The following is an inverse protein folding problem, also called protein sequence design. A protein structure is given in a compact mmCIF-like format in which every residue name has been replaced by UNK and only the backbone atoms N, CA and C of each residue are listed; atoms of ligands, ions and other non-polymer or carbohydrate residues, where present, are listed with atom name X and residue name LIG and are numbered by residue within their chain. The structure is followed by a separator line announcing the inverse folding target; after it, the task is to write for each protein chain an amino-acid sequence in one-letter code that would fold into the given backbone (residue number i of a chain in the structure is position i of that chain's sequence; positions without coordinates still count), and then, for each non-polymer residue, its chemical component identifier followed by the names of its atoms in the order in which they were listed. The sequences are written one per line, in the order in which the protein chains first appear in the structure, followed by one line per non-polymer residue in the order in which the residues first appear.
data_IF_784235833345
#
_entry.id   IF_784235833345
#
_cell.length_a   1.000
_cell.length_b   1.000
_cell.length_c   1.000
_cell.angle_alpha   90.00
_cell.angle_beta   90.00
_cell.angle_gamma   90.00
#
_symmetry.space_group_name_H-M   'P 1'
#
loop_
_entity.id
_entity.type
_entity.pdbx_description
1 polymer ?
#
# COMPACT_ATOMS: atom_id res chain seq x y z
N UNK A 1 67.21 125.87 46.44
CA UNK A 1 65.89 125.95 45.54
C UNK A 1 65.41 124.44 45.00
N UNK A 2 64.18 124.49 44.92
CA UNK A 2 63.28 123.46 45.71
C UNK A 2 63.03 121.97 44.39
N UNK A 3 63.14 120.80 44.80
CA UNK A 3 63.68 119.81 44.18
C UNK A 3 61.57 119.35 43.61
N UNK A 4 61.77 119.52 42.42
CA UNK A 4 60.11 119.33 41.82
C UNK A 4 60.55 117.62 41.95
N UNK A 5 59.14 116.80 41.79
CA UNK A 5 59.11 116.01 41.92
C UNK A 5 58.59 115.29 41.05
N UNK A 6 59.24 114.36 40.10
CA UNK A 6 58.61 113.60 39.30
C UNK A 6 57.32 113.13 39.10
N UNK A 7 56.64 113.35 37.44
CA UNK A 7 55.47 113.21 37.20
C UNK A 7 55.13 112.07 36.03
N UNK A 8 53.79 110.99 36.35
CA UNK A 8 53.58 110.14 35.22
C UNK A 8 53.42 110.65 33.44
N UNK A 9 53.09 112.16 33.43
CA UNK A 9 53.49 112.43 32.02
C UNK A 9 54.59 112.51 31.06
N UNK A 10 55.66 112.61 32.41
CA UNK A 10 57.09 112.82 31.88
C UNK A 10 57.67 111.76 31.61
N UNK A 11 57.26 110.39 32.51
CA UNK A 11 57.36 108.85 32.83
C UNK A 11 57.05 108.31 31.55
N UNK A 12 55.93 109.04 31.29
CA UNK A 12 55.06 108.42 29.71
C UNK A 12 55.92 108.90 28.71
N UNK A 13 56.07 110.06 28.22
CA UNK A 13 56.84 110.65 27.37
C UNK A 13 58.20 109.83 27.23
N UNK A 14 59.08 109.58 28.25
CA UNK A 14 60.53 109.22 28.17
C UNK A 14 60.39 107.54 27.77
N UNK A 15 59.37 106.88 28.14
CA UNK A 15 59.03 105.67 28.07
C UNK A 15 58.41 105.71 26.08
N UNK A 16 57.42 106.55 26.08
CA UNK A 16 57.32 106.57 24.46
C UNK A 16 59.08 106.98 23.52
N UNK A 17 59.60 107.53 23.87
CA UNK A 17 60.73 107.70 23.18
C UNK A 17 61.46 106.50 23.29
N UNK A 18 61.88 105.80 24.02
CA UNK A 18 62.51 104.58 24.30
C UNK A 18 61.60 103.68 23.35
N UNK A 19 60.29 103.23 23.36
CA UNK A 19 59.73 102.90 22.75
C UNK A 19 59.59 103.37 20.54
N UNK A 20 60.41 103.98 20.58
CA UNK A 20 60.05 105.01 19.54
C UNK A 20 61.52 104.92 18.57
N UNK A 21 62.15 104.60 19.49
CA UNK A 21 63.87 103.94 19.01
C UNK A 21 64.42 102.83 19.44
N UNK A 22 62.71 101.72 19.54
CA UNK A 22 62.69 100.51 19.33
C UNK A 22 63.41 99.84 20.82
N UNK A 23 63.73 100.54 21.73
CA UNK A 23 64.46 99.54 23.17
C UNK A 23 63.22 99.57 23.89
N UNK A 24 63.51 98.59 24.70
CA UNK A 24 61.98 98.06 25.79
C UNK A 24 62.80 98.66 27.19
N UNK A 25 61.59 99.43 27.11
CA UNK A 25 61.75 100.31 28.37
C UNK A 25 61.40 100.33 29.81
N UNK A 26 62.81 99.88 30.02
CA UNK A 26 62.48 99.27 31.79
C UNK A 26 63.14 100.61 32.44
N UNK A 27 62.86 100.29 33.89
CA UNK A 27 63.07 100.80 34.69
C UNK A 27 64.26 101.92 34.79
N UNK A 28 65.16 101.32 34.55
CA UNK A 28 66.48 101.71 34.20
C UNK A 28 67.19 102.51 33.44
N UNK A 29 66.37 102.38 32.37
CA UNK A 29 66.47 102.80 30.66
C UNK A 29 65.86 103.83 30.65
N UNK A 30 64.60 104.19 31.56
CA UNK A 30 63.65 105.51 31.55
C UNK A 30 64.24 106.28 32.89
N UNK A 31 64.82 105.36 33.29
CA UNK A 31 65.66 106.78 34.60
C UNK A 31 66.15 107.57 33.53
N UNK A 32 67.51 106.76 33.11
CA UNK A 32 68.49 107.34 32.13
C UNK A 32 67.98 108.52 30.97
N UNK A 33 67.34 108.19 30.47
CA UNK A 33 66.54 109.11 29.76
C UNK A 33 65.84 110.15 30.12
N UNK A 34 65.33 110.23 31.61
CA UNK A 34 65.01 111.39 32.40
C UNK A 34 66.12 111.89 33.04
N UNK A 35 67.57 111.84 32.85
CA UNK A 35 68.74 112.27 33.32
C UNK A 35 69.16 112.26 34.98
N UNK A 36 69.33 110.70 35.21
CA UNK A 36 69.14 110.15 36.92
C UNK A 36 67.69 110.61 37.31
N UNK A 37 67.73 111.59 37.35
CA UNK A 37 66.40 112.15 38.01
C UNK A 37 64.92 110.89 38.49
N UNK A 38 64.65 111.32 40.01
CA UNK A 38 63.09 110.34 40.27
C UNK A 38 63.89 109.01 40.87
N UNK A 39 63.04 108.28 41.83
CA UNK A 39 63.10 107.48 42.21
C UNK A 39 62.94 106.31 41.91
N UNK A 40 63.68 105.01 41.79
CA UNK A 40 63.55 103.42 40.52
C UNK A 40 61.81 103.25 41.12
N UNK A 41 61.64 103.63 42.12
CA UNK A 41 60.22 102.89 42.63
C UNK A 41 59.13 104.22 42.37
N UNK A 42 59.08 105.31 41.84
CA UNK A 42 58.28 105.89 41.85
C UNK A 42 58.05 105.90 39.84
N UNK A 43 59.02 105.63 39.30
CA UNK A 43 59.23 105.22 38.03
C UNK A 43 58.59 103.73 37.89
N UNK A 44 58.83 102.92 38.36
CA UNK A 44 58.24 101.84 38.29
C UNK A 44 56.95 101.67 38.45
N UNK A 45 56.37 102.19 39.71
CA UNK A 45 54.93 102.47 39.79
C UNK A 45 54.15 102.74 38.62
N UNK A 46 54.89 103.80 37.96
CA UNK A 46 54.20 104.61 37.10
C UNK A 46 54.32 103.94 35.57
N UNK A 47 55.39 102.97 35.35
CA UNK A 47 55.51 102.17 34.52
C UNK A 47 54.19 100.88 34.38
N UNK A 48 54.32 100.53 35.77
CA UNK A 48 53.13 99.33 35.85
C UNK A 48 52.08 99.69 35.88
N UNK A 49 51.63 101.07 36.07
CA UNK A 49 50.12 101.69 35.84
C UNK A 49 49.80 102.01 34.46
N UNK A 50 50.70 102.46 33.56
CA UNK A 50 50.67 102.58 32.06
C UNK A 50 50.57 101.54 31.38
N UNK A 51 51.18 100.09 31.99
CA UNK A 51 51.21 98.76 31.64
C UNK A 51 49.75 98.06 31.79
N UNK A 52 49.45 98.43 32.80
CA UNK A 52 47.96 98.00 33.11
C UNK A 52 46.55 98.98 32.41
N UNK A 53 46.95 99.62 32.08
CA UNK A 53 45.38 100.17 31.30
C UNK A 53 45.76 100.00 29.97
N UNK A 54 46.54 99.39 29.35
CA UNK A 54 45.91 98.10 28.22
C UNK A 54 44.80 96.90 28.48
N UNK A 55 43.71 97.45 28.28
CA UNK A 55 42.63 96.11 28.60
C UNK A 55 42.99 95.37 27.56
N UNK A 56 43.59 94.17 27.67
CA UNK A 56 43.33 92.34 27.02
C UNK A 56 41.81 92.42 25.61
N UNK A 57 41.91 92.57 24.37
CA UNK A 57 41.19 92.74 23.61
C UNK A 57 40.33 91.17 24.04
N UNK A 58 39.39 91.18 23.62
CA UNK A 58 38.28 89.99 23.56
C UNK A 58 37.97 89.60 22.05
N UNK A 59 38.09 88.40 21.94
CA UNK A 59 37.24 87.93 20.47
C UNK A 59 37.90 88.12 19.15
N UNK A 60 38.57 86.94 18.96
CA UNK A 60 39.28 86.83 17.56
C UNK A 60 38.29 86.15 16.79
N UNK A 61 37.58 86.30 15.98
CA UNK A 61 36.61 85.94 14.50
C UNK A 61 36.76 84.12 14.33
N UNK A 62 36.22 83.39 13.75
CA UNK A 62 36.74 81.65 13.71
C UNK A 62 37.46 81.99 12.63
N UNK A 63 39.00 81.49 13.27
CA UNK A 63 39.98 80.92 12.72
C UNK A 63 39.90 79.95 11.62
N UNK A 64 40.64 80.05 9.74
CA UNK A 64 40.57 78.77 9.02
C UNK A 64 40.72 78.18 9.35
N UNK A 65 41.21 77.55 10.43
CA UNK A 65 41.27 76.27 11.09
C UNK A 65 40.13 75.10 11.76
N UNK A 66 39.34 76.53 12.16
CA UNK A 66 37.87 75.73 12.54
C UNK A 66 36.69 75.82 11.78
N UNK A 67 36.34 76.34 10.68
CA UNK A 67 36.17 76.38 9.73
C UNK A 67 36.48 74.99 9.23
N UNK A 68 38.02 74.55 8.58
CA UNK A 68 38.43 73.21 8.06
C UNK A 68 37.98 71.89 9.01
N UNK A 69 37.91 72.24 10.22
CA UNK A 69 37.49 71.32 11.58
C UNK A 69 36.11 70.75 11.68
N UNK A 70 35.57 71.55 11.56
CA UNK A 70 33.87 71.32 11.43
C UNK A 70 33.17 70.54 9.53
N UNK A 71 34.58 70.95 8.94
CA UNK A 71 33.89 70.72 7.00
C UNK A 71 34.75 69.16 7.39
N UNK A 72 35.50 68.98 8.16
CA UNK A 72 35.94 67.38 8.23
C UNK A 72 35.41 66.62 9.11
N UNK A 73 34.77 67.07 10.12
CA UNK A 73 33.22 66.52 11.12
C UNK A 73 32.27 66.22 10.40
N UNK A 74 32.01 67.43 9.22
CA UNK A 74 31.00 67.12 8.52
C UNK A 74 31.22 65.97 7.29
N UNK A 75 32.16 66.00 6.36
CA UNK A 75 32.61 64.62 5.99
C UNK A 75 32.79 63.98 6.55
N UNK A 76 33.51 63.27 7.56
CA UNK A 76 33.29 62.07 8.67
C UNK A 76 32.44 61.56 8.67
N UNK A 77 31.17 62.39 9.24
CA UNK A 77 29.99 61.97 9.47
C UNK A 77 29.08 61.68 8.19
N UNK A 78 29.15 62.20 7.12
CA UNK A 78 28.73 61.77 5.91
C UNK A 78 29.49 60.70 5.27
N UNK A 79 30.88 60.31 5.41
CA UNK A 79 31.29 58.91 4.99
C UNK A 79 30.74 58.26 5.32
N UNK A 80 30.46 58.12 7.06
CA UNK A 80 29.64 57.22 8.21
C UNK A 80 28.53 57.05 7.19
N UNK A 81 27.51 57.79 7.05
CA UNK A 81 26.39 57.80 6.74
C UNK A 81 26.01 56.53 5.63
N UNK A 82 26.98 57.06 4.37
CA UNK A 82 27.05 56.53 3.13
C UNK A 82 27.79 54.76 3.05
N UNK A 83 28.66 54.81 4.55
CA UNK A 83 29.26 53.56 5.08
C UNK A 83 28.52 52.48 5.43
N UNK A 84 27.25 53.41 6.39
CA UNK A 84 26.18 52.33 6.62
C UNK A 84 25.27 52.03 5.59
N UNK A 85 24.93 53.32 4.90
CA UNK A 85 24.07 52.91 3.91
C UNK A 85 24.47 51.88 2.85
N UNK A 86 25.61 51.81 2.61
CA UNK A 86 26.31 50.76 1.95
C UNK A 86 26.56 49.49 2.74
N UNK A 87 26.48 49.03 3.83
CA UNK A 87 26.37 47.87 4.46
C UNK A 87 25.41 47.60 4.69
N UNK A 88 24.04 48.38 4.64
CA UNK A 88 22.36 47.85 4.87
C UNK A 88 21.83 47.38 3.68
N UNK A 89 22.36 48.03 2.35
CA UNK A 89 22.06 47.61 0.65
C UNK A 89 22.79 46.18 0.65
N UNK A 90 24.04 46.07 1.33
CA UNK A 90 24.89 44.66 0.96
C UNK A 90 24.40 43.82 2.01
N UNK A 91 23.70 44.31 3.18
CA UNK A 91 22.82 43.16 4.35
C UNK A 91 21.64 42.67 3.13
N UNK A 92 20.63 44.14 2.78
CA UNK A 92 19.26 43.73 2.51
C UNK A 92 19.72 42.80 1.00
N UNK A 93 20.99 42.99 0.24
CA UNK A 93 20.98 42.18 -1.05
C UNK A 93 21.25 40.44 -0.67
N UNK A 94 22.50 40.63 0.48
CA UNK A 94 22.29 39.21 1.06
C UNK A 94 21.21 38.37 1.28
N UNK A 95 20.77 39.10 2.57
CA UNK A 95 19.30 38.67 2.53
C UNK A 95 18.63 37.97 1.70
N UNK A 96 18.39 38.82 0.48
CA UNK A 96 17.61 38.76 -0.33
C UNK A 96 18.22 37.46 -1.34
N UNK A 97 19.23 37.50 -1.44
CA UNK A 97 20.31 36.20 -1.94
C UNK A 97 19.87 34.85 -1.18
N UNK A 98 20.08 35.11 0.15
CA UNK A 98 19.80 33.85 1.16
C UNK A 98 18.83 33.09 1.15
N UNK A 99 17.20 34.28 1.05
CA UNK A 99 15.86 33.95 0.60
C UNK A 99 15.87 33.21 -0.85
N UNK A 100 16.13 33.69 -1.59
CA UNK A 100 15.89 33.16 -2.92
C UNK A 100 16.91 31.52 -2.92
N UNK A 101 17.52 31.68 -2.84
CA UNK A 101 18.63 30.30 -1.69
C UNK A 101 17.76 29.35 -1.58
N UNK A 102 17.26 29.28 -0.31
CA UNK A 102 16.36 28.95 0.15
C UNK A 102 15.02 28.58 0.12
N UNK A 103 14.17 29.46 -0.92
CA UNK A 103 13.06 28.91 -1.68
C UNK A 103 13.35 28.02 -2.89
N UNK A 104 14.90 28.09 -3.38
CA UNK A 104 15.10 27.13 -4.38
C UNK A 104 15.23 25.94 -3.37
N UNK A 105 15.82 25.67 -2.55
CA UNK A 105 16.39 24.44 -1.77
C UNK A 105 14.92 23.96 -1.56
N UNK A 106 13.82 24.53 -1.10
CA UNK A 106 12.97 24.34 -0.95
C UNK A 106 12.19 23.25 -1.94
N UNK A 107 11.96 23.81 -3.11
CA UNK A 107 11.90 23.18 -4.07
C UNK A 107 12.00 21.54 -4.59
N UNK A 108 13.50 21.11 -4.77
CA UNK A 108 14.00 19.67 -4.47
C UNK A 108 13.37 18.96 -3.62
N UNK A 109 13.42 19.52 -2.15
CA UNK A 109 12.57 18.58 -0.94
C UNK A 109 11.38 18.52 -1.22
N UNK A 110 10.65 19.09 -1.52
CA UNK A 110 9.36 18.59 -1.94
C UNK A 110 8.86 17.56 -3.05
N UNK A 111 9.78 17.97 -4.08
CA UNK A 111 10.14 16.65 -5.00
C UNK A 111 10.44 15.75 -4.75
N UNK A 112 11.18 15.39 -3.88
CA UNK A 112 12.09 14.33 -2.82
C UNK A 112 11.02 13.65 -2.12
N UNK A 113 10.18 14.40 -1.57
CA UNK A 113 8.99 14.17 -1.00
C UNK A 113 7.68 13.42 -1.65
N UNK A 114 7.81 13.87 -2.86
CA UNK A 114 6.43 13.21 -3.86
C UNK A 114 6.97 12.34 -4.27
N UNK A 115 8.28 12.22 -4.65
CA UNK A 115 9.05 10.88 -5.51
C UNK A 115 9.11 9.38 -3.90
N UNK A 116 9.29 9.95 -3.04
CA UNK A 116 8.92 8.52 -1.78
C UNK A 116 7.19 8.80 -1.87
N UNK A 117 6.79 9.36 -2.05
CA UNK A 117 5.23 8.89 -2.40
C UNK A 117 4.78 7.78 -2.89
N UNK A 118 5.54 8.85 -4.22
CA UNK A 118 4.67 7.71 -5.31
C UNK A 118 6.01 6.12 -5.40
N UNK A 119 7.09 6.13 -4.91
CA UNK A 119 7.77 4.53 -4.92
C UNK A 119 6.90 4.07 -3.86
N UNK A 120 7.09 4.65 -2.76
CA UNK A 120 5.96 3.98 -1.78
C UNK A 120 4.43 3.00 -2.22
N UNK A 121 3.91 3.72 -3.42
CA UNK A 121 2.60 4.16 -3.71
C UNK A 121 2.68 2.46 -4.94
N UNK A 122 4.08 2.80 -5.76
CA UNK A 122 4.39 2.02 -6.64
C UNK A 122 4.97 0.29 -6.06
N UNK A 123 5.55 0.46 -5.21
CA UNK A 123 5.81 -0.80 -4.46
C UNK A 123 4.44 -1.53 -4.00
N UNK A 124 3.24 -0.89 -3.05
CA UNK A 124 2.12 -1.67 -2.51
C UNK A 124 1.43 -2.14 -4.07
N UNK A 125 1.67 -1.42 -5.25
CA UNK A 125 0.59 -2.10 -6.35
C UNK A 125 1.67 -3.03 -6.63
N UNK A 126 2.99 -3.04 -6.55
CA UNK A 126 3.86 -4.67 -7.46
C UNK A 126 3.73 -5.33 -5.84
N UNK A 127 3.55 -5.33 -4.79
CA UNK A 127 3.08 -6.48 -4.27
C UNK A 127 1.70 -7.01 -4.31
N UNK A 128 0.40 -6.04 -4.59
CA UNK A 128 -0.86 -6.65 -5.03
C UNK A 128 -0.66 -6.97 -5.92
N UNK A 129 -0.05 -7.08 -7.19
CA UNK A 129 -0.02 -7.75 -8.63
C UNK A 129 0.35 -8.83 -8.34
N UNK A 130 1.40 -9.05 -7.20
CA UNK A 130 2.09 -10.18 -7.44
C UNK A 130 1.50 -11.37 -6.13
N UNK A 131 0.34 -10.76 -5.30
CA UNK A 131 -0.61 -11.52 -4.51
C UNK A 131 -1.40 -11.72 -5.58
N UNK A 132 -1.94 -10.74 -6.64
CA UNK A 132 -2.90 -11.34 -7.83
C UNK A 132 -2.69 -12.22 -8.63
N UNK A 133 -1.65 -11.88 -9.05
CA UNK A 133 -0.74 -13.09 -9.70
C UNK A 133 -0.64 -14.63 -9.15
N UNK A 134 -0.46 -14.67 -7.83
CA UNK A 134 -0.58 -16.04 -7.16
C UNK A 134 -1.39 -16.68 -7.09
N UNK A 135 -2.68 -15.79 -6.52
CA UNK A 135 -4.09 -16.12 -6.37
C UNK A 135 -4.49 -16.61 -7.91
N UNK A 136 -4.29 -16.09 -9.35
CA UNK A 136 -4.62 -16.35 -10.03
C UNK A 136 -4.05 -17.72 -10.55
N UNK A 137 -2.18 -18.19 -10.22
CA UNK A 137 -2.11 -19.02 -10.31
C UNK A 137 -2.95 -20.20 -9.78
N UNK A 138 -3.01 -19.81 -8.38
CA UNK A 138 -4.06 -21.21 -7.50
C UNK A 138 -4.85 -21.66 -8.33
N UNK A 139 -5.67 -20.61 -8.88
CA UNK A 139 -7.27 -20.70 -9.23
C UNK A 139 -7.23 -21.30 -10.75
N UNK A 140 -6.18 -20.79 -11.70
CA UNK A 140 -5.82 -22.08 -12.79
C UNK A 140 -5.97 -23.09 -12.23
N UNK A 141 -5.04 -23.58 -11.23
CA UNK A 141 -4.42 -25.01 -10.68
C UNK A 141 -5.68 -25.53 -10.41
N UNK A 142 -6.51 -24.91 -9.37
CA UNK A 142 -8.09 -25.55 -9.10
C UNK A 142 -9.11 -25.71 -10.17
N UNK A 143 -9.27 -25.28 -10.99
CA UNK A 143 -9.78 -24.93 -12.30
C UNK A 143 -9.63 -26.35 -13.36
N UNK A 144 -7.68 -26.40 -13.23
CA UNK A 144 -7.53 -27.46 -14.08
C UNK A 144 -7.96 -28.99 -13.30
N UNK A 145 -7.56 -29.36 -12.29
CA UNK A 145 -7.77 -29.88 -11.70
C UNK A 145 -9.51 -30.26 -11.43
N UNK A 146 -10.41 -29.47 -11.23
CA UNK A 146 -11.79 -29.50 -11.25
C UNK A 146 -12.10 -30.34 -12.81
N UNK A 147 -11.12 -29.34 -13.92
CA UNK A 147 -11.80 -30.17 -15.31
C UNK A 147 -11.51 -31.48 -15.35
N UNK A 148 -10.34 -31.96 -14.98
CA UNK A 148 -10.10 -33.54 -14.71
C UNK A 148 -11.15 -34.55 -13.89
N UNK A 149 -10.83 -33.80 -12.91
CA UNK A 149 -12.06 -34.65 -12.22
C UNK A 149 -13.53 -34.88 -13.21
N UNK A 150 -14.10 -33.42 -13.37
CA UNK A 150 -15.43 -33.67 -14.47
C UNK A 150 -15.45 -34.58 -16.01
N UNK A 151 -14.21 -34.80 -16.93
CA UNK A 151 -13.93 -35.49 -17.24
C UNK A 151 -13.85 -36.95 -16.97
N UNK A 152 -13.61 -37.11 -15.53
CA UNK A 152 -13.34 -38.45 -14.88
C UNK A 152 -14.95 -39.17 -14.59
N UNK A 153 -15.47 -38.23 -14.38
CA UNK A 153 -17.05 -37.91 -13.57
C UNK A 153 -17.51 -38.95 -15.36
N UNK A 154 -17.84 -37.86 -16.30
CA UNK A 154 -18.72 -38.24 -17.22
C UNK A 154 -18.13 -39.57 -17.97
N UNK A 155 -16.44 -40.36 -17.91
CA UNK A 155 -16.70 -41.03 -18.37
C UNK A 155 -16.91 -42.52 -17.17
N UNK A 156 -17.28 -42.09 -15.54
CA UNK A 156 -17.59 -43.20 -14.90
C UNK A 156 -19.70 -43.05 -15.21
N UNK A 157 -20.40 -41.92 -15.52
CA UNK A 157 -21.15 -41.96 -16.17
C UNK A 157 -21.60 -42.93 -17.14
N UNK A 158 -20.76 -42.78 -18.22
CA UNK A 158 -20.67 -43.00 -19.34
C UNK A 158 -20.78 -45.02 -18.94
N UNK A 159 -19.64 -45.14 -18.63
CA UNK A 159 -19.20 -46.76 -17.99
C UNK A 159 -20.93 -47.11 -17.23
N UNK A 160 -21.09 -46.63 -16.42
CA UNK A 160 -22.19 -46.99 -15.81
C UNK A 160 -23.70 -47.50 -16.42
N UNK A 161 -23.73 -46.37 -17.64
CA UNK A 161 -24.80 -46.14 -18.23
C UNK A 161 -24.93 -47.01 -18.98
N UNK A 162 -23.81 -47.63 -19.55
CA UNK A 162 -23.58 -48.83 -20.47
C UNK A 162 -23.79 -50.03 -19.69
N UNK A 163 -23.01 -50.00 -18.62
CA UNK A 163 -23.60 -51.40 -17.69
C UNK A 163 -24.99 -51.64 -17.40
N UNK A 164 -25.63 -50.07 -17.11
CA UNK A 164 -26.77 -50.25 -17.05
C UNK A 164 -28.21 -50.87 -18.41
N UNK A 165 -27.49 -50.62 -19.59
CA UNK A 165 -28.22 -50.71 -20.49
C UNK A 165 -27.51 -52.18 -20.93
N UNK A 166 -26.68 -53.26 -20.59
CA UNK A 166 -26.26 -54.32 -20.58
C UNK A 166 -27.45 -55.09 -19.16
N UNK A 167 -27.02 -54.82 -18.34
CA UNK A 167 -28.12 -55.50 -17.13
C UNK A 167 -29.69 -55.27 -18.07
N UNK A 168 -30.00 -54.25 -18.59
CA UNK A 168 -31.71 -54.21 -19.10
C UNK A 168 -31.78 -55.54 -20.18
N UNK A 169 -30.47 -55.38 -20.39
CA UNK A 169 -30.88 -56.24 -21.85
C UNK A 169 -30.71 -58.01 -21.27
N UNK A 170 -29.87 -58.32 -20.22
CA UNK A 170 -29.79 -59.53 -19.88
C UNK A 170 -31.23 -59.87 -19.54
N UNK A 171 -32.00 -58.52 -18.44
CA UNK A 171 -33.37 -58.99 -18.14
C UNK A 171 -34.30 -59.65 -18.93
N UNK A 172 -34.04 -58.85 -19.97
CA UNK A 172 -35.35 -58.91 -20.82
C UNK A 172 -34.83 -60.50 -21.40
N UNK A 173 -33.61 -60.53 -21.87
CA UNK A 173 -33.34 -61.83 -22.56
C UNK A 173 -33.67 -63.01 -21.41
N UNK A 174 -33.62 -62.90 -20.08
CA UNK A 174 -33.82 -64.08 -18.70
C UNK A 174 -35.80 -64.09 -18.99
N UNK A 175 -36.24 -62.58 -18.62
CA UNK A 175 -37.22 -62.49 -18.92
C UNK A 175 -38.08 -63.90 -20.65
N UNK A 176 -37.55 -63.32 -20.98
CA UNK A 176 -38.06 -63.87 -22.68
C UNK A 176 -37.76 -65.58 -22.20
N UNK A 177 -36.57 -66.09 -22.04
CA UNK A 177 -36.26 -67.35 -21.50
C UNK A 177 -37.54 -67.89 -20.43
N UNK A 178 -37.58 -67.28 -19.40
CA UNK A 178 -38.95 -67.79 -17.68
C UNK A 178 -40.09 -68.16 -19.17
N UNK A 179 -40.46 -67.10 -19.61
CA UNK A 179 -41.53 -67.32 -20.77
C UNK A 179 -41.97 -68.34 -21.36
N UNK A 180 -40.51 -68.62 -21.83
CA UNK A 180 -40.56 -69.99 -22.87
C UNK A 180 -40.32 -71.34 -22.08
N UNK A 181 -39.99 -71.17 -20.77
CA UNK A 181 -40.14 -72.24 -20.05
C UNK A 181 -41.04 -72.19 -19.42
N UNK A 182 -41.67 -71.55 -19.42
CA UNK A 182 -43.51 -71.35 -18.65
C UNK A 182 -44.53 -72.01 -19.55
N UNK A 183 -44.24 -71.68 -21.19
CA UNK A 183 -45.11 -72.18 -22.12
C UNK A 183 -44.80 -73.65 -22.68
N UNK A 184 -43.24 -74.51 -22.27
CA UNK A 184 -42.96 -75.54 -22.26
C UNK A 184 -43.44 -76.57 -21.00
N UNK A 185 -43.53 -76.00 -20.21
CA UNK A 185 -44.18 -76.43 -18.86
C UNK A 185 -45.47 -76.75 -19.17
N UNK A 186 -46.55 -75.39 -19.49
CA UNK A 186 -47.57 -75.48 -19.49
C UNK A 186 -48.20 -76.92 -21.21
N UNK A 187 -47.44 -76.91 -21.52
CA UNK A 187 -47.23 -77.81 -23.04
C UNK A 187 -47.22 -79.60 -22.36
N UNK A 188 -46.09 -79.35 -21.73
CA UNK A 188 -46.22 -80.97 -20.49
C UNK A 188 -46.96 -81.26 -19.95
N UNK A 189 -47.54 -80.10 -19.04
CA UNK A 189 -48.32 -80.60 -18.66
C UNK A 189 -49.73 -81.34 -19.39
N UNK A 190 -50.02 -80.63 -20.59
CA UNK A 190 -50.96 -81.03 -21.14
C UNK A 190 -50.88 -82.42 -21.92
N UNK A 191 -49.60 -82.33 -22.50
CA UNK A 191 -49.18 -83.70 -22.98
C UNK A 191 -49.28 -84.90 -21.65
N UNK A 192 -49.10 -84.62 -20.47
CA UNK A 192 -49.27 -85.47 -19.38
C UNK A 192 -50.93 -85.51 -18.91
N UNK A 193 -51.80 -84.60 -18.54
CA UNK A 193 -52.88 -85.40 -18.84
C UNK A 193 -53.73 -85.78 -19.66
N UNK A 194 -52.84 -85.68 -20.99
CA UNK A 194 -53.83 -86.12 -21.86
C UNK A 194 -53.34 -87.72 -22.29
N UNK A 195 -52.19 -87.95 -21.97
CA UNK A 195 -51.32 -89.24 -21.44
C UNK A 195 -52.08 -90.55 -20.68
N UNK A 196 -52.43 -89.33 -19.45
CA UNK A 196 -53.32 -90.03 -17.92
C UNK A 196 -54.36 -90.50 -18.49
N UNK A 197 -55.19 -89.62 -19.04
CA UNK A 197 -56.78 -90.12 -19.53
C UNK A 197 -56.62 -90.84 -20.38
N UNK A 198 -56.11 -91.33 -21.56
CA UNK A 198 -55.12 -92.30 -22.38
C UNK A 198 -55.29 -93.55 -21.37
N UNK A 199 -54.40 -93.57 -20.71
CA UNK A 199 -54.54 -94.58 -19.75
C UNK A 199 -55.67 -94.94 -18.88
N UNK A 200 -56.10 -94.22 -18.52
CA UNK A 200 -57.62 -94.31 -17.93
C UNK A 200 -58.15 -95.25 -18.97
N UNK A 201 -58.91 -94.53 -19.96
CA UNK A 201 -59.05 -95.16 -21.04
C UNK A 201 -59.09 -96.88 -21.18
N UNK A 202 -57.61 -96.92 -21.56
CA UNK A 202 -57.10 -98.17 -21.78
C UNK A 202 -57.26 -99.17 -20.33
N UNK A 203 -57.28 -98.79 -19.10
CA UNK A 203 -56.95 -99.65 -18.08
C UNK A 203 -59.50 -100.16 -18.07
N UNK A 204 -59.98 -99.30 -18.58
CA UNK A 204 -61.49 -99.45 -18.61
C UNK A 204 -61.66 -100.31 -19.66
N UNK A 205 -60.69 -100.13 -20.63
CA UNK A 205 -61.32 -101.03 -21.83
C UNK A 205 -60.70 -102.50 -21.12
N UNK A 206 -59.66 -102.58 -21.11
CA UNK A 206 -58.76 -104.00 -20.18
C UNK A 206 -60.03 -104.88 -19.10
N UNK A 207 -60.55 -103.70 -18.53
CA UNK A 207 -61.12 -104.04 -17.38
C UNK A 207 -62.30 -104.60 -18.04
N UNK A 208 -63.25 -104.27 -18.69
CA UNK A 208 -64.57 -104.40 -19.66
C UNK A 208 -63.96 -105.87 -20.29
N UNK A 209 -62.82 -106.05 -20.89
CA UNK A 209 -62.49 -107.20 -21.65
C UNK A 209 -62.32 -108.48 -20.85
N UNK A 210 -61.73 -108.31 -19.40
CA UNK A 210 -61.34 -109.25 -18.74
C UNK A 210 -62.84 -109.69 -18.23
N UNK A 211 -63.77 -108.99 -18.26
CA UNK A 211 -65.26 -109.49 -17.50
C UNK A 211 -65.82 -109.74 -19.07
N UNK A 212 -65.80 -109.50 -19.71
CA UNK A 212 -66.10 -110.51 -20.90
C UNK A 212 -65.34 -112.06 -21.02
N UNK A 213 -64.15 -111.61 -21.28
CA UNK A 213 -63.66 -113.26 -21.10
C UNK A 213 -64.04 -113.69 -19.90
N UNK A 214 -64.58 -113.56 -18.56
CA UNK A 214 -64.67 -114.22 -17.54
C UNK A 214 -66.02 -114.92 -18.24
N UNK A 215 -67.22 -114.34 -18.22
CA UNK A 215 -68.48 -114.41 -18.72
C UNK A 215 -68.05 -115.75 -20.34
N UNK A 216 -67.06 -115.51 -21.15
CA UNK A 216 -67.17 -116.32 -21.88
C UNK A 216 -66.75 -117.17 -21.38
N UNK A 217 -65.59 -117.76 -20.76
CA UNK A 217 -65.45 -119.24 -19.94
C UNK A 217 -66.48 -119.71 -19.21
N UNK A 218 -67.14 -118.88 -18.22
CA UNK A 218 -68.64 -119.31 -17.31
C UNK A 218 -69.21 -120.06 -18.46
N UNK A 219 -69.86 -119.55 -19.71
CA UNK A 219 -70.71 -120.05 -20.94
C UNK A 219 -69.87 -121.39 -21.02
N UNK A 220 -68.63 -121.42 -21.84
CA UNK A 220 -67.91 -122.68 -21.90
C UNK A 220 -67.80 -123.39 -20.94
N UNK A 221 -67.29 -123.56 -19.60
CA UNK A 221 -68.17 -124.11 -18.36
C UNK A 221 -69.08 -124.85 -18.72
N UNK A 222 -70.60 -123.78 -18.82
CA UNK A 222 -71.39 -124.56 -18.79
C UNK A 222 -71.94 -125.40 -19.95
N UNK A 223 -71.37 -125.06 -21.22
CA UNK A 223 -71.51 -125.90 -22.52
C UNK A 223 -71.08 -127.37 -22.59
N UNK A 224 -69.94 -127.42 -21.32
CA UNK A 224 -69.05 -128.27 -21.23
C UNK A 224 -69.57 -129.24 -20.03
N UNK A 225 -70.41 -128.84 -19.03
CA UNK A 225 -70.78 -129.33 -18.29
C UNK A 225 -71.95 -130.15 -18.81
N UNK A 226 -73.32 -129.72 -19.81
CA UNK A 226 -73.77 -130.21 -20.76
C UNK A 226 -73.88 -131.26 -21.50
N UNK A 227 -72.74 -130.48 -22.41
CA UNK A 227 -72.23 -132.03 -23.53
C UNK A 227 -71.85 -133.06 -22.46
N UNK A 228 -70.80 -132.76 -21.00
CA UNK A 228 -70.50 -134.13 -20.36
C UNK A 228 -71.93 -134.90 -19.99
N UNK A 229 -73.29 -134.27 -19.25
CA UNK A 229 -74.26 -134.83 -19.18
C UNK A 229 -74.86 -135.49 -20.12
N UNK A 230 -75.04 -134.92 -21.00
CA UNK A 230 -75.69 -135.68 -22.98
C UNK A 230 -74.66 -137.03 -22.96
N UNK A 231 -73.41 -136.90 -23.06
CA UNK A 231 -72.95 -138.32 -23.14
C UNK A 231 -73.34 -139.36 -21.92
N UNK A 232 -73.11 -138.70 -21.12
CA UNK A 232 -73.64 -139.66 -19.83
C UNK A 232 -74.72 -140.19 -19.75
N UNK A 233 -75.90 -139.30 -20.52
CA UNK A 233 -77.43 -139.84 -20.87
C UNK A 233 -77.29 -141.08 -22.01
N UNK A 234 -76.30 -140.70 -23.06
CA UNK A 234 -76.48 -141.58 -24.59
C UNK A 234 -75.33 -142.91 -24.03
N UNK A 235 -74.20 -142.57 -22.71
CA UNK A 235 -73.58 -144.24 -21.94
C UNK A 235 -75.11 -145.07 -21.45
N UNK A 236 -75.59 -143.91 -20.73
CA UNK A 236 -77.21 -144.79 -20.06
C UNK A 236 -77.58 -145.39 -20.87
N UNK A 237 -78.11 -145.05 -21.96
CA UNK A 237 -79.33 -145.02 -22.97
C UNK A 237 -78.66 -146.49 -23.87
N UNK A 238 -77.18 -146.47 -24.35
CA UNK A 238 -76.54 -147.63 -24.88
C UNK A 238 -76.12 -148.67 -24.26
N UNK A 239 -76.27 -148.41 -22.56
CA UNK A 239 -76.59 -149.35 -21.41
C UNK A 239 -78.08 -150.16 -21.44
N UNK A 240 -79.18 -149.68 -21.76
CA UNK A 240 -80.09 -150.25 -21.74
C UNK A 240 -80.80 -150.85 -23.13
N UNK A 241 -79.96 -150.40 -24.20
CA UNK A 241 -80.67 -151.30 -25.90
C UNK A 241 -79.41 -152.30 -26.12
N UNK A 242 -78.74 -152.69 -25.35
CA UNK A 242 -77.72 -154.36 -24.91
C UNK A 242 -78.28 -154.96 -24.01
#
# INVERSE_FOLDING_TARGET
MARGGINKAVVQKARQALLARGLNPSIDAVRIELGNTGSKTTIHRYLKELNSQLPAQRTSAPTLSDALTTLVEQLAEQIREEGEARIEQARSAFEAERQTLLAHNASPEQREQEQRRHEGQAQLLQVELRQLQQTLIVKQDELTRLNRDNEGLLVQIRTLKDAQRTFKTQGERRQAQIQGLEVNLAQLEGSRTELEKQNQNLALSLAERVTELRQQLQLIGKLEAQLNQAEKTIERLRLLEG
#
